data_IF_816367899948
#
_entry.id   IF_816367899948
#
_cell.length_a   1.000
_cell.length_b   1.000
_cell.length_c   1.000
_cell.angle_alpha   90.00
_cell.angle_beta   90.00
_cell.angle_gamma   90.00
#
_symmetry.space_group_name_H-M   'P 1'
#
loop_
_entity.id
_entity.type
_entity.pdbx_description
1 polymer ?
#
# COMPACT_ATOMS: atom_id res chain seq x y z
N UNK A 1 -15.27 -10.12 -5.01
CA UNK A 1 -15.05 -8.60 -5.01
C UNK A 1 -15.35 -8.37 -3.56
N UNK A 2 -16.63 -9.05 -2.62
CA UNK A 2 -16.78 -9.40 -1.27
C UNK A 2 -15.58 -9.77 -0.62
N UNK A 3 -14.76 -10.64 -1.03
CA UNK A 3 -13.64 -11.37 -0.42
C UNK A 3 -12.63 -10.13 -0.34
N UNK A 4 -12.10 -9.61 -1.11
CA UNK A 4 -11.39 -8.61 -1.21
C UNK A 4 -12.01 -7.14 -0.39
N UNK A 5 -13.12 -6.82 -0.01
CA UNK A 5 -13.69 -5.79 0.71
C UNK A 5 -13.59 -6.11 2.02
N UNK A 6 -13.84 -7.28 2.21
CA UNK A 6 -14.15 -8.17 3.39
C UNK A 6 -12.66 -8.16 4.06
N UNK A 7 -11.46 -8.90 3.76
CA UNK A 7 -10.44 -8.85 3.70
C UNK A 7 -9.61 -7.45 4.59
N UNK A 8 -9.93 -6.26 3.37
CA UNK A 8 -9.83 -4.74 3.27
C UNK A 8 -10.14 -4.11 4.92
N UNK A 9 -11.36 -4.60 4.90
CA UNK A 9 -12.40 -3.81 6.05
C UNK A 9 -11.47 -4.43 7.25
N UNK A 10 -10.83 -5.50 7.84
CA UNK A 10 -10.33 -5.67 8.54
C UNK A 10 -8.78 -5.35 8.81
N UNK A 11 -8.60 -5.01 7.56
CA UNK A 11 -7.32 -4.10 7.86
C UNK A 11 -7.16 -2.36 8.50
N UNK A 12 -8.49 -2.34 7.88
CA UNK A 12 -8.86 -0.91 8.28
C UNK A 12 -9.44 -1.07 9.95
N UNK A 13 -10.39 -2.11 10.31
CA UNK A 13 -10.77 -2.20 11.91
C UNK A 13 -9.19 -2.51 12.59
N UNK A 14 -8.33 -3.81 11.95
CA UNK A 14 -7.25 -3.41 13.23
C UNK A 14 -6.29 -1.80 13.00
N UNK A 15 -6.58 -0.93 12.12
CA UNK A 15 -5.87 -0.11 12.34
C UNK A 15 -6.45 1.09 13.51
N UNK A 16 -7.76 0.99 13.02
CA UNK A 16 -8.72 1.63 14.01
C UNK A 16 -8.12 1.03 15.51
N UNK A 17 -8.38 -0.32 15.78
CA UNK A 17 -8.46 -0.84 17.08
C UNK A 17 -6.91 -0.27 17.94
N UNK A 18 -6.16 -0.60 16.54
CA UNK A 18 -4.63 0.03 17.12
C UNK A 18 -4.34 1.71 17.71
N UNK A 19 -5.45 2.22 16.77
CA UNK A 19 -5.78 3.86 17.27
C UNK A 19 -6.21 3.78 18.75
N UNK A 20 -7.43 3.20 19.17
CA UNK A 20 -7.94 2.85 20.02
C UNK A 20 -6.71 2.14 21.61
N UNK A 21 -5.42 2.22 21.68
CA UNK A 21 -4.74 1.50 22.29
C UNK A 21 -3.93 2.11 22.88
N UNK A 22 -3.49 3.40 21.82
CA UNK A 22 -2.73 4.71 22.23
C UNK A 22 -3.11 5.85 22.32
N UNK A 23 -2.87 6.34 23.38
CA UNK A 23 -2.80 7.77 23.61
C UNK A 23 -2.88 8.98 22.77
N UNK A 24 -2.63 9.11 21.60
CA UNK A 24 -2.38 9.69 20.43
C UNK A 24 -3.14 11.19 20.40
N UNK A 25 -1.94 12.63 21.03
CA UNK A 25 -2.97 13.96 20.91
C UNK A 25 -3.21 14.23 19.79
N UNK A 26 -2.99 13.93 18.51
CA UNK A 26 -3.90 14.31 17.54
C UNK A 26 -3.39 12.87 16.38
N UNK A 27 -4.50 12.42 16.32
CA UNK A 27 -4.56 10.79 14.66
C UNK A 27 -5.40 12.09 13.64
N UNK A 28 -4.52 11.35 12.75
CA UNK A 28 -4.55 11.77 11.36
C UNK A 28 -6.10 11.00 10.63
N UNK A 29 -7.13 11.21 10.37
CA UNK A 29 -8.38 10.46 9.22
C UNK A 29 -7.46 9.56 8.14
N UNK A 30 -5.93 10.39 7.45
CA UNK A 30 -5.66 9.79 6.49
C UNK A 30 -4.74 8.62 6.69
N UNK A 31 -4.62 8.47 7.70
CA UNK A 31 -4.55 7.02 7.85
C UNK A 31 -4.97 5.83 7.47
N UNK A 32 -6.44 5.73 7.85
CA UNK A 32 -7.75 4.83 7.54
C UNK A 32 -7.28 5.07 6.10
N UNK A 33 -7.56 6.11 5.07
CA UNK A 33 -6.97 6.43 3.64
C UNK A 33 -6.56 5.36 2.95
N UNK A 34 -5.34 5.84 3.48
CA UNK A 34 -4.28 5.57 2.69
C UNK A 34 -3.76 3.98 3.17
N UNK A 35 -4.17 3.87 4.17
CA UNK A 35 -3.58 2.41 4.50
C UNK A 35 -4.92 1.19 4.20
N UNK A 36 -6.21 1.79 3.84
CA UNK A 36 -7.05 1.07 2.92
C UNK A 36 -6.54 0.68 1.76
N UNK A 37 -6.00 1.65 0.76
CA UNK A 37 -5.59 1.21 -0.10
C UNK A 37 -4.49 0.16 -0.69
N UNK A 38 -3.52 0.97 0.51
CA UNK A 38 -2.56 0.00 0.29
C UNK A 38 -3.00 -1.44 0.69
N UNK A 39 -3.78 -1.92 1.62
CA UNK A 39 -4.39 -3.04 2.16
C UNK A 39 -5.19 -3.42 0.31
N UNK A 40 -5.85 -3.05 0.36
CA UNK A 40 -6.14 -3.43 -1.15
C UNK A 40 -5.04 -3.86 -2.05
N UNK A 41 -3.97 -3.08 -2.20
CA UNK A 41 -3.19 -2.88 -3.67
C UNK A 41 -1.94 -4.26 -2.66
N UNK A 42 -1.96 -4.87 -1.14
CA UNK A 42 -1.36 -5.98 -1.18
C UNK A 42 -2.01 -7.29 -1.89
N UNK A 43 -3.79 -6.86 -1.35
CA UNK A 43 -4.76 -8.18 -1.20
C UNK A 43 -4.63 -8.54 -2.78
N UNK A 44 -4.80 -7.46 -3.24
CA UNK A 44 -4.96 -7.77 -4.93
C UNK A 44 -3.54 -8.24 -5.48
N UNK A 45 -2.27 -7.23 -5.44
CA UNK A 45 -0.89 -8.18 -5.86
C UNK A 45 -1.35 -9.98 -4.89
N UNK A 46 -1.29 -9.92 -4.47
CA UNK A 46 -1.27 -11.64 -3.82
C UNK A 46 -2.16 -12.65 -4.64
N UNK A 47 -3.82 -11.61 -5.10
CA UNK A 47 -4.51 -12.56 -5.53
C UNK A 47 -4.36 -12.61 -7.06
N UNK A 48 -3.86 -11.65 -8.07
CA UNK A 48 -2.68 -11.33 -8.91
C UNK A 48 -1.61 -12.67 -8.99
N UNK A 49 -0.86 -12.50 -8.02
CA UNK A 49 0.17 -13.46 -7.97
C UNK A 49 -0.25 -15.20 -7.72
N UNK A 50 -1.61 -15.51 -7.15
CA UNK A 50 -2.02 -17.14 -6.79
C UNK A 50 -2.64 -17.16 -8.31
N UNK A 51 -2.96 -16.21 -8.93
CA UNK A 51 -3.62 -16.71 -10.65
C UNK A 51 -1.95 -17.02 -11.61
N UNK A 52 -1.18 -16.28 -11.66
CA UNK A 52 0.28 -16.56 -12.14
C UNK A 52 1.00 -17.83 -12.01
N UNK A 53 1.19 -17.72 -10.23
CA UNK A 53 1.69 -18.86 -10.08
C UNK A 53 1.02 -20.33 -10.66
N UNK A 54 0.05 -20.21 -10.17
CA UNK A 54 -1.62 -21.42 -10.22
C UNK A 54 -1.92 -21.73 -11.13
N UNK A 55 -1.76 -20.90 -12.03
CA UNK A 55 -2.73 -21.13 -13.39
C UNK A 55 -4.16 -21.62 -13.57
N UNK A 56 -3.99 -22.63 -14.01
CA UNK A 56 -5.52 -23.67 -14.26
C UNK A 56 -5.51 -24.38 -12.61
N UNK A 57 -4.78 -24.68 -12.18
CA UNK A 57 -4.83 -24.93 -10.41
C UNK A 57 -5.19 -23.91 -9.17
N UNK A 58 -4.89 -22.91 -10.12
CA UNK A 58 -5.26 -21.91 -8.91
C UNK A 58 -6.85 -22.10 -8.48
N UNK A 59 -8.02 -22.56 -9.05
CA UNK A 59 -9.18 -22.98 -8.54
C UNK A 59 -9.30 -24.05 -7.30
N UNK A 60 -8.25 -25.20 -7.54
CA UNK A 60 -7.98 -25.85 -6.31
C UNK A 60 -7.67 -25.03 -5.23
N UNK A 61 -7.11 -24.22 -5.26
CA UNK A 61 -6.52 -23.28 -4.22
C UNK A 61 -7.51 -22.87 -3.50
N UNK A 62 -8.05 -21.65 -4.27
CA UNK A 62 -8.84 -21.13 -3.84
C UNK A 62 -10.17 -21.02 -4.86
N UNK A 63 -11.48 -21.29 -4.09
CA UNK A 63 -12.45 -21.40 -5.62
C UNK A 63 -12.68 -19.80 -6.23
N UNK A 64 -12.99 -19.21 -5.51
CA UNK A 64 -13.36 -17.51 -6.35
C UNK A 64 -12.34 -17.45 -6.94
N UNK A 65 -11.01 -17.92 -7.17
CA UNK A 65 -10.09 -17.67 -8.52
C UNK A 65 -10.82 -17.68 -9.89
N UNK A 66 -11.71 -18.39 -9.90
CA UNK A 66 -12.42 -19.14 -10.80
C UNK A 66 -12.74 -18.03 -11.62
N UNK A 67 -13.30 -16.85 -10.58
CA UNK A 67 -14.45 -15.47 -11.53
C UNK A 67 -13.13 -14.42 -11.00
N UNK A 68 -11.90 -14.76 -10.90
CA UNK A 68 -10.97 -13.60 -11.69
C UNK A 68 -10.14 -13.98 -12.46
N UNK A 69 -10.45 -12.75 -13.77
CA UNK A 69 -9.03 -12.69 -14.45
C UNK A 69 -7.71 -12.01 -14.59
N UNK A 70 -7.31 -11.91 -14.90
CA UNK A 70 -5.88 -11.03 -14.61
C UNK A 70 -5.86 -9.26 -15.52
N UNK A 71 -7.01 -9.37 -16.33
CA UNK A 71 -6.84 -8.17 -16.73
C UNK A 71 -7.74 -7.21 -15.68
N UNK A 72 -8.74 -8.14 -15.52
CA UNK A 72 -9.59 -7.18 -14.26
C UNK A 72 -9.01 -7.10 -12.68
N UNK A 73 -7.69 -7.56 -12.52
CA UNK A 73 -7.04 -7.46 -11.29
C UNK A 73 -5.98 -6.93 -11.73
N UNK A 74 -5.42 -5.98 -12.92
CA UNK A 74 -4.28 -5.31 -13.26
C UNK A 74 -5.06 -4.15 -13.47
N UNK A 75 -6.64 -4.06 -13.86
CA UNK A 75 -7.05 -2.59 -14.06
C UNK A 75 -7.88 -2.10 -12.18
N UNK A 76 -7.76 -3.21 -11.82
CA UNK A 76 -8.12 -2.54 -10.33
C UNK A 76 -6.75 -2.42 -8.95
N UNK A 77 -5.98 -2.93 -9.92
CA UNK A 77 -4.58 -2.94 -9.42
C UNK A 77 -4.09 -1.45 -9.32
N UNK A 78 -4.08 -0.83 -10.65
CA UNK A 78 -4.29 0.10 -11.41
C UNK A 78 -4.94 1.43 -10.97
N UNK A 79 -6.05 1.16 -10.62
CA UNK A 79 -7.44 2.58 -10.03
C UNK A 79 -6.48 2.65 -8.50
N UNK A 80 -6.39 1.28 -8.09
CA UNK A 80 -6.12 1.50 -6.42
C UNK A 80 -4.87 1.83 -6.06
N UNK A 81 -3.86 2.02 -7.03
CA UNK A 81 -2.68 2.51 -7.02
C UNK A 81 -2.37 3.84 -7.46
N UNK A 82 -3.10 4.27 -8.51
CA UNK A 82 -3.68 5.52 -8.60
C UNK A 82 -4.51 6.65 -7.34
N UNK A 83 -5.26 5.87 -6.77
CA UNK A 83 -5.70 6.54 -5.62
C UNK A 83 -5.23 6.40 -4.40
N UNK A 84 -4.52 5.78 -4.53
CA UNK A 84 -2.87 5.29 -3.11
C UNK A 84 -2.16 6.90 -3.02
N UNK A 85 -1.80 6.93 -4.54
CA UNK A 85 -0.93 8.19 -4.70
C UNK A 85 -1.61 9.17 -4.16
N UNK A 86 -2.66 9.75 -5.09
CA UNK A 86 -3.57 11.07 -4.87
C UNK A 86 -3.91 10.98 -3.00
N UNK A 87 -4.45 10.26 -2.97
CA UNK A 87 -4.20 10.21 -1.12
C UNK A 87 -3.28 10.56 -0.40
N UNK A 88 -2.31 10.26 -0.45
CA UNK A 88 -0.61 10.47 0.30
C UNK A 88 -0.03 12.05 -0.83
N UNK A 89 -0.80 11.93 -1.35
CA UNK A 89 -0.53 13.23 -2.24
C UNK A 89 -1.00 14.92 -1.33
N UNK A 90 -2.23 14.07 -1.32
CA UNK A 90 -3.62 15.42 -0.56
C UNK A 90 -3.15 15.42 0.97
N UNK A 91 -3.03 13.88 1.49
CA UNK A 91 -2.50 14.22 3.67
C UNK A 91 -1.33 15.24 2.98
N UNK A 92 -0.16 15.29 2.29
CA UNK A 92 1.06 16.16 2.45
C UNK A 92 0.62 17.68 2.53
N UNK A 93 -0.55 17.66 1.73
CA UNK A 93 -1.17 19.10 1.61
C UNK A 93 -2.10 19.49 2.87
N UNK A 94 -3.04 18.58 3.24
CA UNK A 94 -4.52 18.88 4.18
C UNK A 94 -3.99 18.23 5.03
N UNK A 95 -3.30 17.30 5.84
CA UNK A 95 -2.84 16.78 7.10
C UNK A 95 -2.85 17.93 8.34
N UNK A 96 -3.45 18.01 9.20
CA UNK A 96 -3.54 19.16 10.38
C UNK A 96 -2.16 18.21 11.04
N UNK A 97 -1.05 19.16 11.89
CA UNK A 97 -0.23 18.51 12.55
C UNK A 97 0.98 18.06 11.30
N UNK A 98 0.81 18.90 10.62
CA UNK A 98 2.34 18.52 9.70
C UNK A 98 2.66 19.89 9.65
N UNK A 99 4.53 20.38 9.21
CA UNK A 99 4.88 21.58 9.28
C UNK A 99 4.26 22.39 8.05
N UNK A 100 4.14 23.99 8.33
CA UNK A 100 3.91 24.63 7.65
C UNK A 100 4.40 25.46 6.10
N UNK A 101 5.69 24.77 6.64
CA UNK A 101 6.05 24.68 5.14
C UNK A 101 6.55 23.78 4.14
N UNK A 102 5.28 23.14 4.40
CA UNK A 102 4.98 22.49 3.14
C UNK A 102 6.18 20.96 2.57
N UNK A 103 7.37 21.14 3.57
CA UNK A 103 8.34 20.34 3.68
C UNK A 103 8.40 18.84 3.04
N UNK A 104 7.03 18.15 3.79
CA UNK A 104 6.21 16.60 3.71
C UNK A 104 6.50 16.43 2.20
N UNK A 105 6.19 17.56 1.40
CA UNK A 105 5.93 17.42 -0.40
C UNK A 105 6.87 16.45 -0.66
N UNK A 106 8.16 17.01 -0.68
CA UNK A 106 9.46 16.20 -1.09
C UNK A 106 9.60 14.47 -0.63
N UNK A 107 8.48 14.20 0.45
CA UNK A 107 8.55 12.61 0.42
C UNK A 107 8.16 11.69 -0.46
N UNK A 108 6.96 12.81 -1.92
CA UNK A 108 6.16 12.14 -2.41
C UNK A 108 6.68 11.49 -3.86
N UNK A 109 8.04 11.55 -3.96
CA UNK A 109 8.42 10.86 -5.62
C UNK A 109 9.37 9.72 -4.76
N UNK A 110 9.64 9.63 -2.81
CA UNK A 110 9.81 8.04 -2.51
C UNK A 110 8.74 7.35 -2.67
N UNK A 111 7.87 7.94 -2.32
CA UNK A 111 6.30 7.25 -2.13
C UNK A 111 6.15 6.53 -3.83
N UNK A 112 5.98 7.34 -4.59
CA UNK A 112 5.83 6.92 -6.09
C UNK A 112 7.00 5.90 -6.52
N UNK A 113 8.28 6.54 -6.10
CA UNK A 113 9.35 5.41 -6.72
C UNK A 113 8.99 4.07 -6.14
N UNK A 114 8.51 3.92 -4.67
CA UNK A 114 7.71 2.70 -3.93
C UNK A 114 7.12 1.65 -4.55
N UNK A 115 5.56 2.47 -5.07
CA UNK A 115 5.00 1.95 -5.50
C UNK A 115 5.11 1.20 -6.62
N UNK A 116 6.06 2.22 -7.90
CA UNK A 116 6.23 1.91 -9.08
C UNK A 116 6.73 0.32 -8.98
N UNK A 117 8.05 0.35 -8.07
CA UNK A 117 9.21 -0.34 -7.78
C UNK A 117 8.44 -1.97 -7.82
N UNK A 118 7.54 -1.60 -6.59
CA UNK A 118 6.66 -2.53 -6.44
C UNK A 118 5.54 -3.33 -7.05
N UNK A 119 5.25 -2.73 -8.06
CA UNK A 119 4.14 -2.95 -9.24
C UNK A 119 4.95 -3.60 -10.43
N UNK A 120 6.35 -3.21 -10.26
CA UNK A 120 7.16 -3.87 -11.08
C UNK A 120 7.81 -4.82 -10.93
N UNK A 121 7.55 -5.23 -9.68
CA UNK A 121 8.14 -7.06 -9.20
C UNK A 121 6.92 -7.38 -9.19
N UNK A 122 5.86 -6.59 -8.93
CA UNK A 122 4.09 -7.81 -9.35
C UNK A 122 4.36 -8.35 -11.02
N UNK A 123 4.93 -7.40 -11.95
CA UNK A 123 4.29 -7.37 -13.19
C UNK A 123 5.41 -8.21 -13.99
N UNK A 124 6.46 -7.84 -13.51
CA UNK A 124 8.22 -8.18 -14.29
C UNK A 124 8.36 -9.17 -13.36
N UNK A 125 8.93 -10.06 -12.34
CA UNK A 125 9.73 -10.44 -11.41
C UNK A 125 8.23 -12.00 -11.14
N UNK A 126 6.70 -11.28 -11.51
CA UNK A 126 5.82 -12.37 -10.75
C UNK A 126 6.18 -12.49 -8.77
N UNK A 127 6.80 -11.50 -8.10
CA UNK A 127 6.82 -11.46 -6.86
C UNK A 127 5.93 -10.92 -6.46
N UNK A 128 4.50 -11.58 -5.78
CA UNK A 128 3.41 -10.57 -5.00
C UNK A 128 2.53 -11.54 -4.30
N UNK A 129 3.09 -12.43 -4.31
CA UNK A 129 2.74 -13.69 -3.16
C UNK A 129 2.55 -13.12 -1.73
N UNK A 130 4.16 -12.30 -1.17
CA UNK A 130 4.38 -12.22 0.00
C UNK A 130 5.06 -10.57 0.34
N UNK A 131 4.55 -9.45 0.14
CA UNK A 131 4.77 -8.08 0.16
C UNK A 131 5.68 -7.65 1.15
N UNK A 132 5.39 -8.63 2.12
CA UNK A 132 6.84 -8.13 3.59
C UNK A 132 8.40 -8.73 3.24
N UNK A 133 7.91 -9.76 2.32
CA UNK A 133 9.17 -10.91 2.01
C UNK A 133 9.81 -9.87 1.03
N UNK A 134 9.17 -9.23 0.14
CA UNK A 134 9.11 -8.52 -1.32
C UNK A 134 10.46 -7.60 -0.24
N UNK A 135 9.71 -6.32 0.68
CA UNK A 135 10.42 -5.36 1.07
C UNK A 135 11.66 -6.13 1.68
N UNK A 136 11.81 -6.92 2.75
CA UNK A 136 12.72 -7.25 3.12
C UNK A 136 13.48 -7.92 2.27
N UNK A 137 13.73 -8.16 0.63
CA UNK A 137 14.54 -8.27 -0.54
C UNK A 137 15.19 -7.76 -1.14
N UNK A 138 14.12 -6.60 -1.62
CA UNK A 138 14.82 -5.75 -2.57
C UNK A 138 15.40 -4.53 -1.79
N UNK A 139 16.73 -4.22 -1.99
CA UNK A 139 17.89 -3.45 -1.98
C UNK A 139 17.20 -1.69 -1.94
N UNK A 140 16.37 -1.90 -3.29
CA UNK A 140 15.87 -0.58 -4.06
C UNK A 140 15.00 -0.30 -2.95
N UNK A 141 14.27 -0.89 -2.51
CA UNK A 141 12.69 -0.80 -1.67
C UNK A 141 13.14 0.01 -0.51
N UNK A 142 13.92 -1.25 0.17
CA UNK A 142 15.09 -0.78 1.76
C UNK A 142 15.96 1.00 1.41
N UNK A 143 16.28 1.16 0.31
CA UNK A 143 17.18 2.32 0.29
C UNK A 143 15.91 3.59 0.37
N UNK A 144 14.92 3.40 -0.74
CA UNK A 144 13.99 4.50 -0.53
C UNK A 144 12.98 4.63 0.58
N UNK A 145 12.41 3.25 1.51
CA UNK A 145 12.12 3.73 2.68
C UNK A 145 12.80 4.19 3.71
N UNK A 146 14.45 4.23 3.68
CA UNK A 146 15.20 4.39 4.39
C UNK A 146 15.10 6.11 4.64
N UNK A 147 15.47 6.33 3.33
CA UNK A 147 15.35 7.94 2.51
C UNK A 147 13.97 8.70 3.07
N UNK A 148 13.03 7.81 2.82
CA UNK A 148 11.61 8.29 3.15
C UNK A 148 11.11 8.73 5.05
N UNK A 149 11.85 7.68 5.21
CA UNK A 149 12.23 7.70 7.02
C UNK A 149 12.93 8.88 7.28
N UNK A 150 14.00 8.83 6.82
CA UNK A 150 15.10 10.41 7.62
C UNK A 150 14.14 11.56 6.81
N UNK A 151 14.20 11.57 5.36
CA UNK A 151 12.66 12.72 5.39
C UNK A 151 11.35 13.25 6.43
N UNK A 152 10.85 12.15 6.60
CA UNK A 152 9.92 12.56 7.47
C UNK A 152 10.43 12.85 9.21
N UNK A 153 11.48 12.59 9.08
CA UNK A 153 11.67 12.65 10.77
C UNK A 153 12.64 14.14 10.87
N UNK A 154 13.49 14.47 9.65
CA UNK A 154 13.64 16.05 9.60
C UNK A 154 12.82 16.50 9.34
N UNK A 155 11.66 16.59 8.70
CA UNK A 155 10.63 17.56 8.80
C UNK A 155 9.60 17.46 10.07
N UNK A 156 9.36 16.54 10.47
CA UNK A 156 8.52 16.80 11.67
C UNK A 156 9.24 17.05 12.91
N UNK A 157 10.59 16.53 12.93
CA UNK A 157 11.44 16.91 14.74
C UNK A 157 12.46 17.99 14.28
N UNK A 158 12.76 18.50 13.50
CA UNK A 158 13.89 19.80 13.31
C UNK A 158 13.53 20.87 12.43
N UNK A 159 12.42 20.63 11.64
CA UNK A 159 11.22 21.43 10.66
C UNK A 159 10.24 22.08 11.38
#
# INVERSE_FOLDING_TARGET
>A
LLDITVVTAGFVLRIAAGVSLIEVQRFSPWLYVFGGFLALFMILGKRRHELVLLGENAVNHRSILAEYNLDLIDRLLSTVTTSAIVSYSLYTFLAEGLPENHVMMLTIPFVLYAIFRYMYLIHVRHEGGAPEEILLRDRSMQVTLLFYAILVFIALYIL
#
